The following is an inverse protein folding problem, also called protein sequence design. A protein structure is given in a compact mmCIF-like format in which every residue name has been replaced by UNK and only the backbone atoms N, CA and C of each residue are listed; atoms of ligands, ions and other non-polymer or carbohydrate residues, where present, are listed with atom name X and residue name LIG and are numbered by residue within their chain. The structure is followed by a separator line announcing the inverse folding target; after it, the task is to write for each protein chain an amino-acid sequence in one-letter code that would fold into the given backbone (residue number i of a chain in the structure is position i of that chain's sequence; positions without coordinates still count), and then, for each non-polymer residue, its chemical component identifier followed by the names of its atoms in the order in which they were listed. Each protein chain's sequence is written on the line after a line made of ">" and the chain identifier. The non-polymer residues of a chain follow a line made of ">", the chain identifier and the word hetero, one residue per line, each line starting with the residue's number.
data_IF_483159606038
#
_entry.id   IF_483159606038
#
_cell.length_a   1.000
_cell.length_b   1.000
_cell.length_c   1.000
_cell.angle_alpha   90.00
_cell.angle_beta   90.00
_cell.angle_gamma   90.00
#
_symmetry.space_group_name_H-M   'P 1'
#
loop_
_entity.id
_entity.type
_entity.pdbx_description
1 polymer ?
#
# COMPACT_ATOMS: atom_id res chain seq x y z
N UNK A 1 6.66 -1.92 -0.24
CA UNK A 1 5.14 -1.41 0.29
C UNK A 1 4.52 -0.74 -0.72
N UNK A 2 4.11 -1.54 -1.94
CA UNK A 2 3.61 -0.83 -3.14
C UNK A 2 2.07 -0.91 -3.02
N UNK A 3 2.13 0.54 -2.97
CA UNK A 3 0.67 0.82 -2.60
C UNK A 3 -0.75 1.05 -3.68
N UNK A 4 -1.50 0.93 -3.29
CA UNK A 4 -2.38 0.88 -4.17
C UNK A 4 -2.40 2.36 -5.18
N UNK A 5 -2.68 2.33 -6.40
CA UNK A 5 -2.84 3.29 -6.82
C UNK A 5 -3.86 3.18 -7.81
N UNK A 6 -4.38 4.33 -8.15
CA UNK A 6 -5.10 4.67 -8.65
C UNK A 6 -5.36 6.12 -9.19
N UNK A 7 -4.91 6.01 -10.96
CA UNK A 7 -4.92 6.96 -11.68
C UNK A 7 -6.20 8.03 -12.46
N UNK A 8 -6.42 9.30 -11.63
CA UNK A 8 -7.67 9.87 -11.57
C UNK A 8 -7.21 10.83 -12.66
N UNK A 9 -8.24 12.01 -13.46
CA UNK A 9 -7.57 12.79 -14.33
C UNK A 9 -6.73 14.37 -13.91
N UNK A 10 -6.95 14.49 -12.67
CA UNK A 10 -6.45 15.68 -11.92
C UNK A 10 -5.17 15.34 -11.08
N UNK A 11 -5.32 13.74 -10.24
CA UNK A 11 -4.09 13.14 -9.63
C UNK A 11 -4.07 11.76 -9.73
N UNK A 12 -3.12 11.29 -9.60
CA UNK A 12 -2.97 10.19 -8.95
C UNK A 12 -3.09 10.05 -7.55
N UNK A 13 -4.22 8.57 -6.78
CA UNK A 13 -4.22 8.64 -5.43
C UNK A 13 -3.16 7.04 -6.04
N UNK A 14 -2.40 7.47 -4.56
CA UNK A 14 -1.31 6.16 -4.05
C UNK A 14 -1.92 6.12 -2.40
N UNK A 15 -1.92 4.67 -1.95
CA UNK A 15 -2.09 4.34 -0.75
C UNK A 15 -1.27 3.32 -0.06
N UNK A 16 -0.11 3.86 0.55
CA UNK A 16 1.02 2.90 1.05
C UNK A 16 0.59 3.40 2.94
N UNK A 17 0.84 1.86 3.15
CA UNK A 17 0.77 2.25 4.75
C UNK A 17 0.07 2.76 5.05
N UNK A 18 0.24 3.66 6.28
CA UNK A 18 -0.64 4.75 6.78
C UNK A 18 -0.86 6.05 5.98
N UNK A 19 -0.02 6.30 4.67
CA UNK A 19 -0.11 7.50 4.08
C UNK A 19 -0.58 7.13 2.66
N UNK A 20 -1.26 8.65 2.14
CA UNK A 20 -1.88 8.97 0.99
C UNK A 20 -1.00 9.93 0.25
N UNK A 21 -0.81 9.43 -1.02
CA UNK A 21 0.30 10.08 -1.73
C UNK A 21 -0.46 10.39 -3.01
N UNK A 22 -0.82 12.05 -3.40
CA UNK A 22 -1.25 12.51 -4.33
C UNK A 22 -0.16 12.80 -5.60
N UNK A 23 -0.09 11.93 -6.31
CA UNK A 23 0.28 12.78 -7.93
C UNK A 23 0.21 13.43 -8.76
N UNK A 24 0.75 14.65 -9.11
CA UNK A 24 0.15 15.57 -10.16
C UNK A 24 0.35 15.13 -11.03
N UNK A 25 -0.26 14.81 -12.20
CA UNK A 25 0.33 14.32 -13.49
C UNK A 25 0.92 15.34 -14.36
N UNK A 26 1.88 15.73 -15.26
CA UNK A 26 2.86 16.46 -15.75
C UNK A 26 1.91 17.17 -16.81
N UNK A 27 0.90 16.56 -17.37
CA UNK A 27 0.07 17.55 -18.43
C UNK A 27 -1.08 18.48 -17.47
N UNK A 28 -1.15 18.37 -16.33
CA UNK A 28 -2.06 19.44 -15.29
C UNK A 28 -1.31 20.35 -14.55
N UNK A 29 -1.54 21.65 -14.54
CA UNK A 29 -1.41 22.55 -13.96
C UNK A 29 -0.91 22.66 -12.56
N UNK A 30 0.30 22.09 -11.97
CA UNK A 30 0.19 21.95 -10.72
C UNK A 30 0.14 22.50 -9.88
N UNK A 31 0.20 24.30 -9.75
CA UNK A 31 -0.55 25.14 -9.71
C UNK A 31 -1.78 25.82 -9.20
N UNK A 32 -2.04 25.16 -10.44
CA UNK A 32 -4.00 25.70 -10.62
C UNK A 32 -4.73 24.47 -9.70
N UNK A 33 -4.24 23.46 -9.59
CA UNK A 33 -4.30 21.96 -8.51
C UNK A 33 -4.24 22.75 -7.21
N UNK A 34 -3.42 23.01 -7.01
CA UNK A 34 -2.71 23.44 -5.88
C UNK A 34 -3.56 24.61 -5.22
N UNK A 35 -3.65 25.50 -6.03
CA UNK A 35 -4.55 26.71 -5.68
C UNK A 35 -5.99 25.94 -5.09
N UNK A 36 -6.35 25.07 -6.37
CA UNK A 36 -7.97 24.15 -5.93
C UNK A 36 -8.19 23.68 -4.42
N UNK A 37 -6.68 22.86 -4.56
CA UNK A 37 -6.44 22.58 -2.64
C UNK A 37 -6.53 22.87 -1.89
N UNK A 38 -5.73 24.37 -1.35
CA UNK A 38 -5.22 25.16 -0.65
C UNK A 38 -6.27 26.56 -0.82
N UNK A 39 -7.41 26.40 -1.56
CA UNK A 39 -8.50 27.18 -1.22
C UNK A 39 -9.33 26.41 0.11
N UNK A 40 -8.78 27.03 1.26
CA UNK A 40 -9.27 27.17 2.44
C UNK A 40 -9.27 28.72 2.52
N UNK A 41 -10.58 29.61 2.90
CA UNK A 41 -10.87 31.10 2.39
C UNK A 41 -9.76 31.06 4.05
N UNK A 42 -8.74 31.30 4.88
CA UNK A 42 -8.29 31.76 5.35
C UNK A 42 -8.89 32.66 5.76
N UNK A 43 -9.63 33.44 6.85
CA UNK A 43 -10.31 34.49 7.34
C UNK A 43 -8.98 35.23 8.38
N UNK A 44 -8.60 36.56 7.71
CA UNK A 44 -7.64 36.75 9.17
C UNK A 44 -8.68 37.68 9.86
N UNK A 45 -9.19 37.67 11.51
CA UNK A 45 -9.95 38.46 11.59
C UNK A 45 -9.13 39.92 12.44
N UNK A 46 -7.96 39.93 11.70
CA UNK A 46 -7.60 40.84 11.81
C UNK A 46 -7.75 42.22 11.09
N UNK A 47 -7.79 41.53 9.17
CA UNK A 47 -7.44 42.35 8.48
C UNK A 47 -8.28 42.24 7.74
N UNK A 48 -9.66 43.35 7.27
CA UNK A 48 -10.99 43.73 6.46
C UNK A 48 -10.40 43.15 4.86
N UNK A 49 -9.42 42.57 4.35
CA UNK A 49 -9.41 42.89 3.28
C UNK A 49 -9.06 41.48 2.67
N UNK A 50 -9.46 41.29 1.63
CA UNK A 50 -9.19 40.12 0.42
C UNK A 50 -7.86 39.19 0.76
N UNK A 51 -8.14 38.02 0.77
CA UNK A 51 -7.08 36.93 0.26
C UNK A 51 -5.73 36.93 -0.06
N UNK A 52 -4.62 37.49 0.54
CA UNK A 52 -2.91 37.34 0.01
C UNK A 52 -2.49 35.97 -0.17
N UNK A 53 -2.03 35.73 -1.35
CA UNK A 53 -1.83 34.35 -1.77
C UNK A 53 -0.44 34.13 -0.49
N UNK A 54 -0.24 33.23 0.04
CA UNK A 54 0.80 33.16 0.91
C UNK A 54 1.97 32.30 0.40
N UNK A 55 3.25 32.88 -0.21
CA UNK A 55 4.03 32.65 -0.65
C UNK A 55 5.17 33.93 0.36
N UNK A 56 6.34 32.94 0.44
CA UNK A 56 7.08 31.62 0.19
C UNK A 56 7.34 30.98 1.20
N UNK A 57 7.32 29.48 0.43
CA UNK A 57 8.18 28.49 0.51
C UNK A 57 8.42 27.41 2.02
N UNK A 58 7.54 28.00 2.83
CA UNK A 58 8.06 27.27 3.90
C UNK A 58 6.34 25.85 4.96
N UNK A 59 5.83 26.05 4.48
CA UNK A 59 4.61 25.09 4.37
C UNK A 59 4.34 24.49 3.19
N UNK A 60 4.08 24.01 2.65
CA UNK A 60 4.03 23.15 1.53
C UNK A 60 2.74 22.15 2.16
N UNK A 61 1.71 21.77 2.87
CA UNK A 61 1.06 20.56 3.15
C UNK A 61 -0.62 21.73 2.48
N UNK A 62 -0.71 20.71 1.43
CA UNK A 62 -2.48 20.77 1.07
C UNK A 62 -3.42 20.46 2.43
N UNK A 63 -2.66 19.62 2.94
CA UNK A 63 -3.28 18.77 3.93
C UNK A 63 -3.30 19.66 5.31
N UNK A 64 -3.48 20.93 5.57
CA UNK A 64 -2.94 22.09 6.53
C UNK A 64 -4.40 21.10 7.57
N UNK A 65 -3.58 20.17 8.69
CA UNK A 65 -4.43 19.88 10.15
C UNK A 65 -5.41 20.77 10.52
N UNK A 66 -5.21 22.12 10.56
CA UNK A 66 -5.96 23.23 10.91
C UNK A 66 -7.29 23.64 9.79
N UNK A 67 -6.89 22.97 9.00
CA UNK A 67 -7.62 23.02 7.49
C UNK A 67 -9.24 22.24 8.12
N UNK A 68 -10.08 22.91 8.34
CA UNK A 68 -11.45 22.12 8.87
C UNK A 68 -11.69 20.72 7.94
N UNK A 69 -11.76 20.78 6.63
CA UNK A 69 -12.27 19.58 5.76
C UNK A 69 -10.96 18.66 6.39
N UNK A 70 -9.52 19.31 6.52
CA UNK A 70 -8.54 17.88 7.06
C UNK A 70 -8.79 17.62 8.52
N UNK A 71 -9.96 18.44 9.18
CA UNK A 71 -9.84 18.21 10.65
C UNK A 71 -11.23 16.65 10.87
N UNK A 72 -11.76 16.56 9.46
CA UNK A 72 -12.41 15.10 9.39
C UNK A 72 -11.94 14.18 9.46
N UNK A 73 -10.33 14.10 8.71
CA UNK A 73 -9.16 13.35 8.90
C UNK A 73 -8.86 13.27 10.22
N UNK A 74 -8.47 12.02 10.70
CA UNK A 74 -8.20 11.33 12.29
C UNK A 74 -6.67 11.15 12.51
N UNK A 75 -5.97 11.69 13.20
CA UNK A 75 -5.07 12.60 12.86
C UNK A 75 -3.89 12.19 11.91
N UNK A 76 -3.73 13.17 11.21
CA UNK A 76 -3.02 13.41 9.63
C UNK A 76 -1.27 14.27 10.35
N UNK A 77 -0.30 13.64 9.58
CA UNK A 77 1.14 14.09 10.00
C UNK A 77 1.26 14.76 8.48
N UNK A 78 1.88 16.12 8.15
CA UNK A 78 2.26 17.09 7.32
C UNK A 78 3.57 16.16 6.99
N UNK A 79 3.97 15.49 5.96
CA UNK A 79 5.00 15.01 5.45
C UNK A 79 5.87 16.05 4.35
N UNK A 80 7.54 16.28 5.32
CA UNK A 80 7.89 16.86 3.90
C UNK A 80 8.97 16.80 3.22
N UNK A 81 9.20 16.72 1.72
CA UNK A 81 10.54 15.90 0.84
C UNK A 81 11.02 16.07 1.66
N UNK A 82 11.74 16.60 2.22
CA UNK A 82 13.26 16.92 2.76
C UNK A 82 13.09 16.27 3.90
N UNK A 83 12.60 15.41 4.70
CA UNK A 83 12.61 14.56 5.56
C UNK A 83 13.36 12.98 5.18
N UNK A 84 13.91 13.28 6.38
CA UNK A 84 15.14 11.66 5.71
C UNK A 84 14.89 10.04 5.61
N UNK A 85 13.29 10.45 5.75
CA UNK A 85 12.72 9.14 5.37
C UNK A 85 11.14 9.14 4.36
N UNK A 86 11.59 10.23 3.84
CA UNK A 86 10.69 10.74 2.61
C UNK A 86 10.48 9.44 1.51
N UNK A 87 12.14 8.82 1.03
CA UNK A 87 11.67 7.58 0.38
C UNK A 87 10.82 6.62 0.69
N UNK A 88 10.61 6.15 2.23
CA UNK A 88 9.91 5.51 2.45
C UNK A 88 8.37 5.44 2.17
N UNK A 89 7.64 7.15 1.81
CA UNK A 89 6.65 6.74 1.92
C UNK A 89 6.42 6.63 -0.24
N UNK A 90 7.41 6.74 -0.44
CA UNK A 90 7.25 6.36 -2.15
C UNK A 90 7.49 4.40 -2.50
N UNK A 91 6.41 3.84 -1.75
CA UNK A 91 6.43 2.57 -2.06
C UNK A 91 5.45 2.36 -3.19
N UNK A 92 5.61 2.94 -4.18
CA UNK A 92 4.44 3.04 -5.42
C UNK A 92 5.76 2.67 -6.43
N UNK A 93 4.42 2.11 -7.96
CA UNK A 93 5.56 2.53 -9.56
C UNK A 93 5.16 3.76 -9.57
N UNK A 94 5.04 4.86 -9.19
CA UNK A 94 4.62 6.06 -9.93
C UNK A 94 6.38 6.97 -9.56
N UNK A 95 6.47 7.86 -10.74
CA UNK A 95 7.62 8.67 -10.72
C UNK A 95 7.62 9.67 -10.06
N UNK A 96 8.87 8.73 -9.30
CA UNK A 96 8.84 10.07 -7.88
C UNK A 96 9.09 11.35 -7.63
N UNK A 97 9.65 11.98 -8.85
CA UNK A 97 10.10 12.95 -9.11
C UNK A 97 9.00 14.41 -9.95
N UNK A 98 8.01 13.34 -10.36
CA UNK A 98 6.71 14.35 -10.68
C UNK A 98 6.07 14.45 -9.10
N UNK A 99 5.50 16.02 -9.36
CA UNK A 99 5.25 17.06 -7.84
C UNK A 99 4.01 15.93 -7.30
N UNK A 100 4.64 15.50 -6.25
CA UNK A 100 3.48 14.96 -5.22
C UNK A 100 3.54 15.15 -3.94
N UNK A 101 2.38 15.10 -3.43
CA UNK A 101 1.96 15.61 -1.84
C UNK A 101 1.31 14.26 -1.09
N UNK A 102 2.26 14.29 0.66
CA UNK A 102 2.02 12.91 1.08
C UNK A 102 1.13 13.58 2.64
N UNK A 103 0.29 12.67 2.84
CA UNK A 103 -0.66 13.03 4.14
C UNK A 103 -0.40 11.38 4.90
N UNK A 104 0.11 11.59 6.15
CA UNK A 104 0.30 10.48 6.56
C UNK A 104 -0.14 10.07 8.03
N UNK A 105 -1.36 9.12 8.21
CA UNK A 105 -1.94 9.25 9.26
C UNK A 105 -1.60 8.61 10.69
N UNK A 106 -1.87 9.08 11.56
CA UNK A 106 -1.62 8.17 12.76
C UNK A 106 -1.48 6.85 12.79
N UNK A 107 -2.12 6.29 12.51
CA UNK A 107 -2.87 4.97 12.32
C UNK A 107 -3.22 4.71 10.63
N UNK A 108 -3.36 3.41 10.27
CA UNK A 108 -3.92 2.91 9.22
C UNK A 108 -4.72 3.70 8.44
N UNK A 109 -4.84 3.70 7.47
CA UNK A 109 -6.35 4.17 6.58
C UNK A 109 -7.35 3.07 6.65
N UNK A 110 -8.43 3.32 7.13
CA UNK A 110 -9.66 2.69 7.04
C UNK A 110 -10.11 2.88 5.89
N UNK A 111 -11.24 1.68 5.35
CA UNK A 111 -12.16 2.23 4.71
C UNK A 111 -13.22 3.42 4.52
N UNK A 112 -13.52 3.88 6.20
CA UNK A 112 -14.21 5.25 6.13
C UNK A 112 -13.07 6.02 6.12
N UNK A 113 -11.81 6.36 6.61
CA UNK A 113 -10.32 7.26 5.88
C UNK A 113 -10.29 7.82 5.00
N UNK A 114 -10.45 6.13 3.95
CA UNK A 114 -10.41 6.48 2.41
C UNK A 114 -11.77 7.36 2.03
N UNK A 115 -13.19 6.74 2.06
CA UNK A 115 -14.18 7.57 1.99
C UNK A 115 -14.73 8.95 1.99
N UNK A 116 -13.77 9.19 3.53
CA UNK A 116 -13.90 10.62 4.00
C UNK A 116 -12.65 11.27 2.79
N UNK A 117 -11.38 10.86 2.97
CA UNK A 117 -10.75 11.71 2.08
C UNK A 117 -11.02 11.85 0.48
N UNK A 118 -11.63 10.47 0.00
CA UNK A 118 -12.15 11.10 -2.00
C UNK A 118 -13.26 12.09 -1.61
N UNK A 119 -13.90 12.27 -0.96
CA UNK A 119 -15.27 12.88 -0.55
C UNK A 119 -14.58 14.00 -0.10
N UNK A 120 -13.42 14.72 0.47
CA UNK A 120 -12.81 15.77 0.66
C UNK A 120 -12.17 16.61 -0.95
N UNK A 121 -11.78 15.30 -1.60
CA UNK A 121 -11.15 15.33 -2.74
C UNK A 121 -12.12 15.82 -3.73
N UNK A 122 -13.43 15.29 -4.06
CA UNK A 122 -14.89 15.97 -4.94
C UNK A 122 -15.30 16.93 -3.98
N UNK A 123 -15.12 17.44 -2.90
CA UNK A 123 -15.79 18.68 -2.29
C UNK A 123 -14.73 19.92 -3.08
N UNK A 124 -13.79 19.41 -3.07
CA UNK A 124 -12.71 20.82 -3.24
C UNK A 124 -12.71 20.43 -5.01
N UNK A 125 -13.85 19.93 -5.95
CA UNK A 125 -13.47 20.23 -7.41
C UNK A 125 -11.55 19.24 -7.86
N UNK A 126 -11.57 18.16 -7.03
CA UNK A 126 -9.89 17.68 -7.28
C UNK A 126 -10.32 16.51 -8.42
N UNK A 127 -11.49 15.68 -7.59
CA UNK A 127 -12.10 14.31 -8.67
C UNK A 127 -13.51 14.45 -8.75
N UNK A 128 -13.82 14.14 -9.90
CA UNK A 128 -15.62 14.34 -9.65
C UNK A 128 -16.18 13.10 -9.04
N UNK A 129 -17.37 13.08 -9.08
CA UNK A 129 -18.16 11.96 -8.40
C UNK A 129 -18.00 10.30 -8.72
N UNK A 130 -17.42 10.10 -9.86
CA UNK A 130 -17.66 8.72 -10.56
C UNK A 130 -15.81 8.64 -10.37
N UNK A 131 -14.94 9.26 -10.03
CA UNK A 131 -13.68 9.34 -10.30
C UNK A 131 -13.43 8.75 -8.70
N UNK A 132 -14.85 9.21 -7.68
CA UNK A 132 -14.00 8.04 -6.00
C UNK A 132 -14.89 7.38 -6.01
N UNK A 133 -16.31 7.23 -6.60
CA UNK A 133 -16.60 5.65 -6.82
C UNK A 133 -15.86 4.56 -7.02
N UNK A 134 -15.10 4.71 -8.63
CA UNK A 134 -14.21 4.03 -9.13
C UNK A 134 -13.34 3.25 -8.52
N UNK A 135 -12.81 4.60 -7.75
CA UNK A 135 -11.13 4.46 -6.90
C UNK A 135 -11.64 4.04 -5.52
N UNK A 136 -12.73 4.28 -5.20
CA UNK A 136 -13.17 3.48 -3.47
C UNK A 136 -13.77 2.33 -3.94
N UNK A 137 -14.37 1.36 -5.29
CA UNK A 137 -14.48 0.34 -5.69
C UNK A 137 -13.40 -0.23 -5.87
N UNK A 138 -12.38 0.07 -6.41
CA UNK A 138 -11.02 -0.81 -6.45
C UNK A 138 -10.11 -0.58 -5.35
N UNK A 139 -10.38 0.33 -4.19
CA UNK A 139 -9.56 0.01 -2.82
C UNK A 139 -10.25 -0.99 -1.94
N UNK A 140 -11.45 -1.02 -2.26
CA UNK A 140 -12.18 -2.36 -1.28
C UNK A 140 -12.13 -3.87 -1.63
N UNK A 141 -11.77 -3.86 -3.18
CA UNK A 141 -11.63 -5.06 -3.57
C UNK A 141 -9.98 -4.94 -3.81
N UNK A 142 -8.97 -4.41 -3.76
CA UNK A 142 -7.87 -4.59 -3.36
C UNK A 142 -7.48 -5.07 -2.11
N UNK A 143 -8.30 -4.48 -1.33
CA UNK A 143 -8.23 -4.87 0.20
C UNK A 143 -8.96 -6.56 0.41
N UNK A 144 -9.86 -6.46 -0.33
CA UNK A 144 -10.52 -7.91 -0.31
C UNK A 144 -9.53 -9.32 -0.64
N UNK A 145 -9.18 -8.82 -1.43
CA UNK A 145 -8.15 -9.45 -2.60
C UNK A 145 -6.88 -10.29 -1.38
N UNK A 146 -6.57 -9.00 -0.61
CA UNK A 146 -5.36 -9.34 0.26
C UNK A 146 -5.87 -10.22 0.89
N UNK A 147 -6.62 -10.17 1.65
CA UNK A 147 -7.58 -11.10 2.77
C UNK A 147 -7.19 -12.33 1.92
N UNK A 148 -8.06 -12.63 0.50
CA UNK A 148 -8.27 -13.85 0.55
C UNK A 148 -6.98 -14.90 0.16
N UNK A 149 -6.09 -14.28 -0.62
CA UNK A 149 -4.56 -14.42 -0.58
C UNK A 149 -3.69 -14.62 0.81
N UNK A 150 -4.20 -14.26 1.52
CA UNK A 150 -3.44 -14.39 3.21
C UNK A 150 -4.16 -16.01 3.12
N UNK A 151 -5.01 -16.32 3.36
CA UNK A 151 -5.96 -17.51 3.66
C UNK A 151 -5.30 -18.93 2.57
N UNK A 152 -5.24 -18.27 1.51
CA UNK A 152 -4.63 -19.32 0.50
C UNK A 152 -3.24 -19.64 0.40
N UNK A 153 -2.41 -18.90 0.85
CA UNK A 153 -0.98 -18.86 1.53
C UNK A 153 -0.85 -20.09 2.94
N UNK A 154 -1.75 -19.29 3.73
CA UNK A 154 -1.92 -19.87 4.65
C UNK A 154 -2.53 -21.18 4.70
N UNK A 155 -3.36 -21.76 3.98
CA UNK A 155 -3.59 -22.89 3.25
C UNK A 155 -2.47 -24.12 2.65
N UNK A 156 -1.74 -23.11 2.01
CA UNK A 156 -0.50 -24.00 1.19
C UNK A 156 0.56 -24.54 2.19
N UNK A 157 0.65 -23.37 3.28
CA UNK A 157 1.61 -23.87 4.06
C UNK A 157 1.10 -24.81 5.23
N UNK A 158 -0.08 -24.78 5.41
CA UNK A 158 -1.08 -26.20 5.77
C UNK A 158 -0.76 -27.18 5.43
N UNK A 159 -0.86 -27.52 3.49
CA UNK A 159 -0.90 -28.76 3.13
C UNK A 159 0.53 -29.22 3.29
N UNK A 160 1.70 -28.02 3.14
CA UNK A 160 3.22 -28.55 3.06
C UNK A 160 3.74 -28.78 4.33
N UNK A 161 3.10 -28.62 5.90
CA UNK A 161 3.24 -29.02 6.70
C UNK A 161 2.71 -30.09 7.37
N UNK A 162 1.50 -30.85 6.30
CA UNK A 162 1.03 -31.98 6.19
C UNK A 162 1.79 -33.04 4.96
N UNK A 163 2.43 -32.63 4.33
CA UNK A 163 3.04 -33.51 3.28
C UNK A 163 4.69 -33.53 4.53
N UNK A 164 5.18 -33.10 5.44
CA UNK A 164 6.21 -33.16 5.75
C UNK A 164 6.04 -34.11 7.29
N UNK A 165 5.02 -34.14 7.37
CA UNK A 165 4.38 -35.15 8.94
C UNK A 165 4.40 -36.83 7.75
N UNK A 166 3.58 -36.57 6.99
CA UNK A 166 3.59 -37.81 6.01
C UNK A 166 5.18 -38.76 6.15
N UNK A 167 6.02 -37.76 5.52
CA UNK A 167 6.91 -37.82 5.12
C UNK A 167 8.03 -38.46 6.48
N UNK A 168 7.50 -37.59 7.41
CA UNK A 168 8.28 -37.78 9.21
C UNK A 168 7.56 -39.78 9.78
N UNK A 169 6.64 -40.01 9.20
CA UNK A 169 6.43 -41.24 9.68
C UNK A 169 7.07 -42.39 9.01
N UNK A 170 7.71 -42.00 7.62
CA UNK A 170 8.83 -42.77 7.18
C UNK A 170 9.93 -42.86 7.45
N UNK A 171 10.55 -41.40 7.74
CA UNK A 171 11.97 -40.75 7.83
C UNK A 171 11.71 -39.95 8.79
N UNK A 172 11.71 -40.33 10.38
CA UNK A 172 11.65 -39.05 11.25
C UNK A 172 13.36 -38.49 11.53
N UNK A 173 14.05 -39.54 11.33
CA UNK A 173 15.25 -38.62 11.51
C UNK A 173 15.81 -37.06 9.90
N UNK A 174 15.14 -37.46 9.14
CA UNK A 174 15.29 -36.22 8.00
C UNK A 174 13.76 -35.66 7.97
N UNK A 175 13.12 -35.79 8.56
CA UNK A 175 11.65 -35.02 8.38
C UNK A 175 11.15 -34.48 9.47
N UNK A 176 11.22 -34.81 10.73
CA UNK A 176 10.40 -34.55 12.13
C UNK A 176 10.73 -33.62 12.63
N UNK A 177 12.15 -32.92 12.36
CA UNK A 177 12.26 -31.30 13.34
C UNK A 177 11.65 -30.74 11.97
N UNK A 178 11.38 -30.39 10.77
CA UNK A 178 11.00 -29.52 9.85
C UNK A 178 9.14 -29.38 9.48
N UNK A 179 8.80 -31.09 9.96
CA UNK A 179 7.15 -31.14 10.36
C UNK A 179 6.81 -30.70 11.80
N UNK A 180 7.33 -30.50 12.59
CA UNK A 180 7.25 -29.73 13.80
C UNK A 180 7.42 -27.96 13.62
N UNK A 181 8.54 -27.73 12.69
CA UNK A 181 8.68 -26.13 12.52
C UNK A 181 7.88 -25.73 11.49
N UNK A 182 6.90 -26.71 10.33
CA UNK A 182 6.05 -26.16 9.54
C UNK A 182 4.52 -25.76 10.55
N UNK A 183 4.48 -27.05 10.90
CA UNK A 183 2.95 -27.15 11.99
C UNK A 183 3.19 -26.24 13.11
N UNK A 184 4.16 -25.64 13.38
CA UNK A 184 4.64 -24.41 14.40
C UNK A 184 3.75 -23.33 13.78
N UNK A 185 5.03 -22.92 12.74
CA UNK A 185 4.59 -21.88 11.47
C UNK A 185 3.35 -21.49 11.46
N UNK A 186 2.46 -22.33 11.14
CA UNK A 186 1.37 -23.36 10.76
C UNK A 186 0.09 -22.40 11.33
N UNK A 187 0.24 -22.96 12.56
CA UNK A 187 -0.69 -22.33 14.08
C UNK A 187 -0.86 -20.90 14.54
N UNK A 188 0.86 -20.57 14.17
CA UNK A 188 1.30 -19.06 14.72
C UNK A 188 0.38 -18.39 13.86
N UNK A 189 0.28 -18.48 12.47
CA UNK A 189 -0.11 -17.55 11.40
C UNK A 189 -1.57 -17.49 11.73
N UNK A 190 -2.15 -18.94 11.75
CA UNK A 190 -3.58 -19.20 11.62
C UNK A 190 -3.81 -17.91 13.35
N UNK A 191 -3.04 -18.19 14.67
CA UNK A 191 -3.81 -17.80 15.49
C UNK A 191 -4.02 -15.97 15.48
N UNK A 192 -2.58 -15.59 15.05
CA UNK A 192 -2.43 -14.63 14.84
C UNK A 192 -3.46 -13.84 13.61
N UNK A 193 -3.96 -14.24 12.72
CA UNK A 193 -4.28 -14.13 11.59
C UNK A 193 -6.05 -13.89 12.40
N UNK A 194 -6.34 -14.64 13.26
CA UNK A 194 -7.51 -14.98 13.91
C UNK A 194 -8.02 -13.75 14.87
N UNK A 195 -6.56 -13.48 15.53
CA UNK A 195 -6.31 -12.43 16.69
C UNK A 195 -6.90 -11.06 15.99
N UNK A 196 -5.60 -10.90 15.07
CA UNK A 196 -5.96 -9.22 14.56
C UNK A 196 -7.68 -9.16 13.79
N UNK A 197 -8.31 -10.19 12.73
CA UNK A 197 -9.25 -10.35 11.95
C UNK A 197 -10.22 -10.29 12.71
N UNK A 198 -10.65 -10.37 14.25
CA UNK A 198 -11.82 -10.44 15.14
C UNK A 198 -11.86 -8.80 15.56
N UNK A 199 -10.19 -7.74 15.54
CA UNK A 199 -10.32 -6.96 16.47
C UNK A 199 -9.69 -6.30 15.37
N UNK A 200 -9.92 -5.03 14.05
CA UNK A 200 -9.05 -4.54 13.15
C UNK A 200 -8.39 -3.26 13.20
N UNK A 201 -7.04 -3.00 13.98
CA UNK A 201 -6.58 -1.64 14.11
C UNK A 201 -5.34 -1.85 14.22
N UNK A 202 -4.62 -0.90 13.58
CA UNK A 202 -2.83 -0.77 13.58
C UNK A 202 -2.23 -1.25 14.81
N UNK A 203 -2.42 -1.00 15.81
CA UNK A 203 -1.73 -2.10 17.22
C UNK A 203 -2.18 -3.22 16.68
N UNK A 204 -3.18 -3.82 16.50
CA UNK A 204 -3.22 -5.28 15.99
C UNK A 204 -2.62 -6.07 14.83
N UNK A 205 -2.27 -4.67 14.41
CA UNK A 205 -1.40 -5.27 12.86
C UNK A 205 -0.40 -5.70 12.77
N UNK A 206 0.23 -3.97 13.53
CA UNK A 206 1.93 -4.30 13.77
C UNK A 206 2.03 -5.32 14.77
N UNK A 207 1.63 -5.77 15.68
CA UNK A 207 1.23 -7.00 16.52
C UNK A 207 1.52 -8.33 16.23
N UNK A 208 0.35 -8.38 14.62
CA UNK A 208 0.41 -9.91 13.80
C UNK A 208 1.23 -9.74 12.98
N UNK A 209 1.76 -9.02 12.40
CA UNK A 209 2.88 -8.82 11.37
C UNK A 209 4.52 -8.57 12.15
N UNK A 210 4.30 -8.36 12.60
CA UNK A 210 5.75 -8.66 13.94
C UNK A 210 5.76 -9.69 14.41
N UNK A 211 4.92 -10.75 14.67
CA UNK A 211 4.69 -12.12 14.99
C UNK A 211 5.00 -13.02 14.36
N UNK A 212 3.88 -12.51 13.06
CA UNK A 212 3.96 -13.49 11.99
C UNK A 212 5.21 -13.59 11.26
N UNK A 213 6.26 -11.84 11.22
CA UNK A 213 7.38 -12.37 10.92
C UNK A 213 8.48 -12.67 11.87
N UNK A 214 8.50 -13.09 13.07
CA UNK A 214 9.56 -13.89 13.79
C UNK A 214 8.93 -15.46 13.67
N UNK A 215 7.66 -15.39 13.52
CA UNK A 215 7.26 -17.32 13.41
C UNK A 215 7.61 -17.67 11.99
N UNK A 216 7.90 -16.97 11.02
CA UNK A 216 8.39 -17.11 9.19
C UNK A 216 10.22 -17.11 9.78
N UNK A 217 10.65 -16.20 10.84
CA UNK A 217 12.30 -16.09 11.02
C UNK A 217 12.36 -17.63 11.65
N UNK A 218 12.10 -17.49 12.77
CA UNK A 218 12.23 -19.19 13.42
C UNK A 218 11.92 -20.64 12.58
N UNK A 219 11.19 -20.62 11.93
CA UNK A 219 10.32 -21.74 11.15
C UNK A 219 11.90 -21.80 9.61
N UNK A 220 12.08 -20.62 9.28
CA UNK A 220 12.69 -20.72 8.18
C UNK A 220 14.62 -21.50 8.50
N UNK A 221 14.79 -21.32 9.64
CA UNK A 221 16.06 -22.15 9.77
C UNK A 221 15.85 -23.60 9.67
N UNK A 222 14.84 -24.06 9.75
CA UNK A 222 14.84 -25.51 9.32
C UNK A 222 13.88 -25.56 8.34
N UNK A 223 12.95 -25.16 7.95
CA UNK A 223 12.46 -25.43 6.73
C UNK A 223 13.22 -25.08 4.98
N UNK A 224 13.75 -23.68 5.06
CA UNK A 224 14.64 -23.52 3.82
C UNK A 224 16.03 -25.07 3.61
N UNK A 225 15.67 -25.52 4.36
CA UNK A 225 16.55 -26.66 3.77
C UNK A 225 15.65 -27.60 3.09
N UNK A 226 14.37 -27.62 3.22
CA UNK A 226 13.47 -28.62 2.35
C UNK A 226 13.01 -28.32 1.16
N UNK A 227 13.27 -28.89 -0.04
CA UNK A 227 12.86 -28.08 -1.24
C UNK A 227 11.56 -27.67 -1.01
N UNK A 228 11.04 -26.45 -2.32
CA UNK A 228 10.27 -25.81 -1.97
C UNK A 228 9.78 -24.95 -1.05
N UNK A 229 10.57 -24.64 -0.25
CA UNK A 229 10.07 -24.13 1.06
C UNK A 229 10.29 -22.52 1.30
N UNK A 230 11.60 -22.25 0.19
CA UNK A 230 11.77 -20.77 0.26
C UNK A 230 10.44 -19.88 -0.50
N UNK A 231 9.81 -21.02 -1.64
CA UNK A 231 8.42 -20.02 -2.20
C UNK A 231 7.73 -19.74 -1.48
N UNK A 232 7.10 -20.86 -0.39
CA UNK A 232 6.10 -20.80 0.03
C UNK A 232 6.33 -19.78 1.09
N UNK A 233 7.31 -19.75 2.26
CA UNK A 233 7.76 -18.74 3.20
C UNK A 233 8.09 -16.97 2.49
N UNK A 234 8.09 -17.07 0.87
CA UNK A 234 8.10 -15.90 0.49
C UNK A 234 6.57 -15.64 0.36
N UNK A 235 6.18 -16.24 -0.26
CA UNK A 235 4.46 -16.22 -0.82
C UNK A 235 3.68 -15.93 0.53
N UNK A 236 3.44 -16.42 1.42
CA UNK A 236 3.26 -16.21 2.47
C UNK A 236 3.58 -14.90 3.62
N UNK A 237 4.82 -14.21 3.38
CA UNK A 237 5.61 -12.90 3.63
C UNK A 237 4.62 -12.18 3.23
N UNK A 238 5.01 -11.99 1.75
CA UNK A 238 4.35 -10.87 1.07
C UNK A 238 2.56 -10.77 1.18
N UNK A 239 1.89 -12.24 1.59
CA UNK A 239 0.44 -11.97 1.56
C UNK A 239 0.08 -11.51 3.45
N UNK A 240 1.20 -11.81 3.90
CA UNK A 240 1.02 -10.92 5.29
C UNK A 240 0.96 -9.20 5.30
N UNK A 241 1.95 -9.22 4.50
CA UNK A 241 2.37 -7.37 4.32
C UNK A 241 1.25 -6.68 3.41
N UNK A 242 0.65 -7.82 2.86
CA UNK A 242 -0.56 -7.45 1.87
C UNK A 242 -1.94 -6.76 2.35
N UNK A 243 -1.89 -7.47 3.97
CA UNK A 243 -2.84 -7.11 4.88
C UNK A 243 -2.89 -5.84 5.57
N UNK A 244 -1.61 -5.23 5.29
CA UNK A 244 -1.40 -3.67 5.92
C UNK A 244 -1.89 -2.64 4.89
N UNK A 245 -2.62 -2.85 4.00
CA UNK A 245 -3.15 -2.30 2.53
C UNK A 245 -1.62 -2.08 1.73
N UNK A 246 -2.10 -3.25 0.61
CA UNK A 246 -1.87 -2.82 -0.86
C UNK A 246 -0.51 -3.09 -1.42
N UNK A 247 0.17 -4.47 -2.14
CA UNK A 247 0.61 -5.02 -2.52
C UNK A 247 1.29 -5.12 -3.76
N UNK A 248 1.92 -4.44 -4.38
CA UNK A 248 2.85 -4.52 -6.14
C UNK A 248 4.43 -5.09 -5.27
N UNK A 249 4.90 -5.28 -4.78
CA UNK A 249 5.79 -5.03 -4.48
C UNK A 249 6.40 -6.76 -5.07
N UNK A 250 5.71 -7.97 -4.86
CA UNK A 250 6.86 -9.29 -5.04
C UNK A 250 6.47 -9.38 -6.41
N UNK A 251 5.77 -8.23 -7.66
CA UNK A 251 6.12 -8.65 -8.77
C UNK A 251 7.32 -7.45 -8.69
N UNK A 252 8.32 -6.59 -8.37
CA UNK A 252 9.24 -5.80 -8.50
C UNK A 252 10.38 -6.79 -8.45
N UNK A 253 10.37 -7.10 -6.87
CA UNK A 253 11.60 -8.03 -6.85
C UNK A 253 11.46 -9.80 -7.54
N UNK A 254 10.53 -10.24 -8.05
CA UNK A 254 10.41 -11.62 -8.76
C UNK A 254 10.92 -11.36 -9.87
N UNK A 255 9.68 -10.24 -10.94
CA UNK A 255 10.27 -10.35 -12.37
C UNK A 255 11.86 -9.98 -12.85
N UNK A 256 12.69 -9.07 -11.42
CA UNK A 256 13.80 -8.51 -11.73
C UNK A 256 14.60 -9.77 -11.49
N UNK A 257 14.31 -11.11 -11.15
CA UNK A 257 15.18 -12.31 -10.44
C UNK A 257 14.57 -13.56 -11.28
N UNK A 258 13.63 -13.67 -11.95
CA UNK A 258 12.79 -14.96 -11.91
C UNK A 258 12.14 -14.71 -13.82
N UNK A 259 12.45 -13.62 -14.46
CA UNK A 259 12.16 -13.05 -15.65
C UNK A 259 10.74 -13.23 -15.77
N UNK A 260 9.65 -13.51 -14.61
CA UNK A 260 7.92 -13.13 -14.72
C UNK A 260 7.57 -14.73 -14.98
N UNK A 261 8.54 -16.04 -14.68
CA UNK A 261 7.90 -17.66 -14.81
C UNK A 261 7.20 -17.97 -13.91
N UNK A 262 6.75 -17.10 -12.47
CA UNK A 262 6.33 -17.66 -11.52
C UNK A 262 5.52 -16.25 -10.99
N UNK A 263 4.57 -15.51 -11.39
CA UNK A 263 3.66 -14.47 -10.78
C UNK A 263 2.51 -14.70 -10.25
N UNK A 264 2.21 -14.30 -9.02
CA UNK A 264 1.09 -14.84 -8.20
C UNK A 264 0.00 -13.89 -8.54
N UNK A 265 0.08 -12.99 -9.31
CA UNK A 265 -1.21 -12.53 -9.53
C UNK A 265 -1.48 -11.37 -10.89
N UNK A 266 -2.47 -11.99 -11.41
CA UNK A 266 -3.15 -11.41 -12.80
C UNK A 266 -3.48 -9.84 -12.30
N UNK A 267 -2.58 -8.86 -12.92
CA UNK A 267 -2.96 -7.31 -12.69
C UNK A 267 -3.79 -7.06 -13.95
N UNK A 268 -4.66 -6.80 -14.23
CA UNK A 268 -4.97 -6.74 -15.61
C UNK A 268 -4.74 -5.67 -16.39
N UNK A 269 -3.57 -6.41 -17.37
CA UNK A 269 -2.69 -6.03 -18.26
C UNK A 269 -2.90 -4.65 -19.10
N UNK A 270 -4.09 -3.62 -18.85
CA UNK A 270 -4.43 -2.74 -19.61
C UNK A 270 -3.88 -1.26 -18.74
N UNK A 271 -4.00 -1.35 -17.63
CA UNK A 271 -3.54 -0.04 -17.05
C UNK A 271 -2.06 -0.11 -17.09
N UNK A 272 -1.14 -1.12 -16.89
CA UNK A 272 0.55 -1.41 -17.57
C UNK A 272 0.82 -1.02 -19.01
N UNK A 273 -0.27 -1.60 -20.16
CA UNK A 273 0.05 -1.19 -20.91
C UNK A 273 -0.70 0.10 -21.33
N UNK A 274 -1.12 0.81 -20.38
CA UNK A 274 -1.60 1.67 -20.83
C UNK A 274 -0.08 3.23 -20.55
N UNK A 275 0.39 2.90 -19.32
CA UNK A 275 1.53 3.33 -19.02
C UNK A 275 2.80 3.39 -19.59
N UNK A 276 3.13 2.01 -20.35
CA UNK A 276 3.87 1.66 -21.33
C UNK A 276 3.42 2.55 -22.87
N UNK A 277 2.60 2.69 -22.93
CA UNK A 277 1.82 3.61 -24.12
C UNK A 277 1.92 5.36 -23.60
N UNK A 278 1.70 5.51 -22.95
CA UNK A 278 2.12 7.08 -22.32
C UNK A 278 3.48 7.76 -22.42
N UNK A 279 4.35 6.50 -21.51
CA UNK A 279 6.20 6.39 -21.73
C UNK A 279 6.31 6.78 -23.45
N UNK A 280 6.13 5.70 -24.21
CA UNK A 280 6.46 6.05 -25.41
C UNK A 280 5.99 6.57 -26.27
N UNK A 281 4.48 7.61 -26.03
CA UNK A 281 4.38 8.54 -26.93
C UNK A 281 4.90 9.87 -26.24
N UNK A 282 5.42 9.46 -25.03
CA UNK A 282 6.69 11.04 -24.23
C UNK A 282 7.60 10.88 -24.71
N UNK A 283 8.27 9.57 -24.72
CA UNK A 283 9.49 9.78 -25.61
C UNK A 283 10.17 9.87 -26.64
N UNK A 284 8.39 9.55 -27.73
CA UNK A 284 8.43 10.07 -29.16
C UNK A 284 8.20 11.51 -29.22
N UNK A 285 7.98 12.22 -28.57
CA UNK A 285 7.48 14.06 -28.39
C UNK A 285 9.01 14.60 -28.39
N UNK A 286 9.78 13.71 -27.11
CA UNK A 286 11.10 14.45 -26.65
C UNK A 286 12.37 14.10 -27.93
N UNK A 287 11.62 13.38 -29.01
CA UNK A 287 12.62 12.70 -30.14
C UNK A 287 12.33 13.75 -30.96
N UNK A 288 11.34 15.03 -30.98
CA UNK A 288 11.71 15.73 -32.60
C UNK A 288 12.36 17.24 -31.70
#
# INVERSE_FOLDING_TARGET
>A
MPAFTRLCKNVHISVAHNTVTLYVPKTVPWYSLYQQMMRSNYYDPTNNSILKPIWPLRIYNPFDPEDPFVKRLSPVQPVHREYPDHEYYHDDALDREITHFHMKFTRNISIQDFDVFLTILVEKDIIDRKEKEDCFIAFIQASQDAVTKFYDELATVQLKALELNEKAKTNPKAYQKAAEAAEELYDTLKNEARTYFNNKNAKKYELFRSNCKQAIKKASKELQNHRGWGDVLLNVSAAILGLGILYVAALGINYAWTHGEHLFFHCDTDSIKKIKKLEEAQSALLRI
#
